data_IF_177434932241
#
_entry.id   IF_177434932241
#
_cell.length_a   1.000
_cell.length_b   1.000
_cell.length_c   1.000
_cell.angle_alpha   90.00
_cell.angle_beta   90.00
_cell.angle_gamma   90.00
#
_symmetry.space_group_name_H-M   'P 1'
#
loop_
_entity.id
_entity.type
_entity.pdbx_description
1 polymer ?
#
# COMPACT_ATOMS: atom_id res chain seq x y z
N UNK A 1 -10.71 -48.10 -31.07
CA UNK A 1 -10.37 -47.20 -29.81
C UNK A 1 -11.12 -45.75 -29.77
N UNK A 2 -12.71 -45.72 -29.15
CA UNK A 2 -12.49 -45.58 -28.05
C UNK A 2 -11.86 -44.51 -27.05
N UNK A 3 -12.48 -43.86 -26.75
CA UNK A 3 -14.42 -43.81 -26.00
C UNK A 3 -14.43 -41.98 -25.08
N UNK A 4 -14.93 -41.58 -25.44
CA UNK A 4 -16.41 -40.47 -24.99
C UNK A 4 -16.63 -40.19 -23.62
N UNK A 5 -17.45 -39.57 -22.89
CA UNK A 5 -18.40 -39.55 -22.52
C UNK A 5 -18.57 -37.72 -22.36
N UNK A 6 -19.56 -36.99 -22.74
CA UNK A 6 -21.05 -36.79 -23.04
C UNK A 6 -21.84 -36.54 -21.91
N UNK A 7 -22.33 -35.28 -21.81
CA UNK A 7 -23.13 -34.52 -21.03
C UNK A 7 -24.86 -35.54 -21.57
N UNK A 8 -25.93 -35.47 -20.31
CA UNK A 8 -27.37 -35.38 -20.28
C UNK A 8 -27.36 -37.21 -20.63
N UNK A 9 -28.20 -37.51 -19.58
CA UNK A 9 -29.55 -37.67 -19.68
C UNK A 9 -29.76 -39.38 -20.83
N UNK A 10 -29.78 -40.04 -19.94
CA UNK A 10 -30.67 -41.20 -21.18
C UNK A 10 -32.07 -41.75 -20.17
N UNK A 11 -32.87 -41.53 -20.40
CA UNK A 11 -34.00 -42.65 -20.31
C UNK A 11 -34.60 -42.89 -21.60
N UNK A 12 -34.70 -44.02 -22.10
CA UNK A 12 -35.23 -44.96 -23.50
C UNK A 12 -36.43 -44.82 -23.39
N UNK A 13 -36.66 -44.84 -24.77
CA UNK A 13 -38.33 -45.42 -25.18
C UNK A 13 -38.27 -46.33 -26.67
N UNK A 14 -38.37 -47.52 -26.26
CA UNK A 14 -38.49 -48.84 -27.15
C UNK A 14 -40.31 -48.95 -27.35
N UNK A 15 -40.87 -49.36 -28.44
CA UNK A 15 -42.21 -49.41 -28.82
C UNK A 15 -42.00 -51.34 -29.42
N UNK A 16 -43.15 -51.59 -29.00
CA UNK A 16 -43.44 -52.72 -29.63
C UNK A 16 -44.99 -53.06 -30.06
N UNK A 17 -45.57 -52.67 -31.52
CA UNK A 17 -46.62 -52.71 -32.31
C UNK A 17 -46.50 -53.94 -32.89
N UNK A 18 -47.74 -55.22 -32.53
CA UNK A 18 -48.04 -56.07 -33.67
C UNK A 18 -49.59 -56.02 -32.88
N UNK A 19 -50.90 -56.01 -33.69
CA UNK A 19 -51.20 -56.77 -34.52
C UNK A 19 -52.26 -57.57 -34.20
N UNK A 20 -53.33 -57.43 -35.58
CA UNK A 20 -54.46 -58.19 -35.92
C UNK A 20 -55.72 -57.83 -35.71
N UNK A 21 -56.07 -57.23 -37.03
CA UNK A 21 -57.90 -57.60 -37.41
C UNK A 21 -59.19 -57.15 -36.80
N UNK A 22 -59.49 -56.33 -37.16
CA UNK A 22 -61.27 -56.33 -37.72
C UNK A 22 -62.32 -57.68 -36.78
N UNK A 23 -63.36 -56.70 -36.15
CA UNK A 23 -64.65 -57.16 -36.81
C UNK A 23 -65.73 -56.31 -36.24
N UNK A 24 -66.48 -55.48 -36.59
CA UNK A 24 -68.00 -55.66 -36.29
C UNK A 24 -68.54 -54.88 -34.96
N UNK A 25 -69.65 -53.84 -35.18
CA UNK A 25 -70.35 -52.98 -34.81
C UNK A 25 -70.99 -52.85 -33.51
N UNK A 26 -71.16 -52.11 -32.48
CA UNK A 26 -73.05 -52.20 -32.61
C UNK A 26 -72.77 -50.24 -31.16
N UNK A 27 -74.31 -50.39 -31.47
CA UNK A 27 -74.59 -49.44 -30.57
C UNK A 27 -74.63 -48.84 -28.93
N UNK A 28 -74.67 -48.05 -28.29
CA UNK A 28 -75.54 -47.47 -27.14
C UNK A 28 -74.73 -46.71 -25.82
N UNK A 29 -75.09 -46.24 -25.64
CA UNK A 29 -74.23 -44.76 -24.71
C UNK A 29 -74.11 -45.35 -23.26
N UNK A 30 -73.28 -44.17 -22.41
CA UNK A 30 -73.30 -44.45 -20.92
C UNK A 30 -72.03 -43.19 -20.43
N UNK A 31 -72.33 -42.53 -20.16
CA UNK A 31 -71.41 -41.57 -19.13
C UNK A 31 -70.74 -42.28 -18.12
N UNK A 32 -68.89 -41.69 -18.20
CA UNK A 32 -68.04 -42.92 -17.36
C UNK A 32 -67.01 -40.83 -17.39
N UNK A 33 -66.50 -40.30 -16.72
CA UNK A 33 -65.47 -39.74 -16.51
C UNK A 33 -64.12 -40.59 -16.49
N UNK A 34 -63.12 -40.47 -17.23
CA UNK A 34 -62.33 -41.64 -17.23
C UNK A 34 -61.30 -41.31 -15.91
N UNK A 35 -60.21 -41.92 -15.54
CA UNK A 35 -59.28 -41.80 -14.05
C UNK A 35 -58.01 -41.24 -14.59
N UNK A 36 -57.54 -41.27 -16.03
CA UNK A 36 -56.90 -40.07 -16.96
C UNK A 36 -57.59 -38.85 -16.60
N UNK A 37 -58.29 -38.45 -16.61
CA UNK A 37 -59.09 -37.34 -16.26
C UNK A 37 -59.01 -36.74 -14.85
N UNK A 38 -58.94 -37.76 -13.85
CA UNK A 38 -58.89 -37.11 -12.41
C UNK A 38 -57.37 -37.06 -12.10
N UNK A 39 -56.23 -38.17 -12.98
CA UNK A 39 -54.74 -38.24 -12.71
C UNK A 39 -54.55 -36.84 -13.42
N UNK A 40 -54.96 -36.49 -14.35
CA UNK A 40 -54.47 -35.04 -15.27
C UNK A 40 -54.97 -34.25 -14.39
N UNK A 41 -55.99 -33.97 -13.68
CA UNK A 41 -56.67 -32.93 -12.92
C UNK A 41 -55.72 -32.98 -11.84
N UNK A 42 -55.06 -33.55 -11.24
CA UNK A 42 -54.01 -33.63 -9.92
C UNK A 42 -53.07 -33.37 -9.77
N UNK A 43 -52.55 -33.90 -11.48
CA UNK A 43 -51.01 -33.62 -11.56
C UNK A 43 -51.16 -31.95 -12.23
N UNK A 44 -52.24 -32.02 -13.00
CA UNK A 44 -52.03 -30.01 -12.80
C UNK A 44 -52.45 -29.56 -11.90
N UNK A 45 -52.88 -29.45 -11.11
CA UNK A 45 -53.34 -28.92 -9.47
C UNK A 45 -51.75 -28.70 -8.87
N UNK A 46 -51.30 -30.04 -8.55
CA UNK A 46 -50.11 -29.64 -7.61
C UNK A 46 -49.13 -29.45 -8.66
N UNK A 47 -48.98 -29.18 -9.80
CA UNK A 47 -47.90 -28.45 -10.52
C UNK A 47 -48.57 -26.83 -10.33
N UNK A 48 -49.37 -25.86 -10.23
CA UNK A 48 -50.19 -25.28 -10.38
C UNK A 48 -49.70 -24.76 -8.78
N UNK A 49 -49.91 -25.28 -8.28
CA UNK A 49 -49.83 -24.93 -6.22
C UNK A 49 -48.03 -24.81 -6.28
N UNK A 50 -47.41 -25.64 -6.33
CA UNK A 50 -46.10 -25.86 -6.46
C UNK A 50 -45.74 -24.48 -6.74
N UNK A 51 -46.06 -23.87 -8.75
CA UNK A 51 -45.90 -22.92 -9.07
C UNK A 51 -46.26 -21.48 -8.33
N UNK A 52 -47.40 -21.51 -7.72
CA UNK A 52 -48.15 -20.47 -6.92
C UNK A 52 -47.06 -20.12 -5.62
N UNK A 53 -46.65 -21.43 -5.04
CA UNK A 53 -45.91 -21.47 -4.21
C UNK A 53 -44.46 -20.68 -4.41
N UNK A 54 -43.87 -21.04 -5.54
CA UNK A 54 -42.56 -20.98 -5.93
C UNK A 54 -42.73 -19.22 -6.53
N UNK A 55 -43.76 -18.73 -6.71
CA UNK A 55 -44.06 -17.38 -7.26
C UNK A 55 -44.03 -16.26 -6.03
N UNK A 56 -45.06 -16.98 -4.97
CA UNK A 56 -45.03 -16.53 -3.69
C UNK A 56 -44.16 -16.46 -2.96
N UNK A 57 -42.98 -17.51 -3.00
CA UNK A 57 -41.35 -17.13 -2.26
C UNK A 57 -41.03 -16.14 -2.97
N UNK A 58 -40.67 -16.46 -4.39
CA UNK A 58 -39.71 -15.45 -5.37
C UNK A 58 -39.88 -13.76 -5.12
N UNK A 59 -41.37 -13.38 -4.66
CA UNK A 59 -41.85 -11.91 -4.38
C UNK A 59 -41.48 -11.88 -3.04
N UNK A 60 -41.10 -12.78 -2.56
CA UNK A 60 -40.90 -12.63 -0.70
C UNK A 60 -38.90 -12.37 -0.77
N UNK A 61 -38.56 -12.58 -1.51
CA UNK A 61 -36.89 -12.47 -1.70
C UNK A 61 -36.61 -10.95 -2.58
N UNK A 62 -37.53 -10.26 -3.61
CA UNK A 62 -36.87 -9.24 -3.67
C UNK A 62 -37.44 -7.63 -2.67
N UNK A 63 -37.04 -7.09 -1.82
CA UNK A 63 -37.25 -5.67 -1.65
C UNK A 63 -37.80 -4.77 -2.39
N UNK A 64 -38.61 -4.71 -3.06
CA UNK A 64 -38.94 -3.59 -3.70
C UNK A 64 -40.81 -3.74 -3.69
N UNK A 65 -40.61 -2.31 -3.37
CA UNK A 65 -42.20 -1.69 -2.28
C UNK A 65 -43.31 -1.79 -3.30
N UNK A 66 -43.80 -2.61 -4.70
CA UNK A 66 -44.80 -2.06 -5.08
C UNK A 66 -45.75 -3.46 -5.29
N UNK A 67 -46.11 -4.05 -3.95
CA UNK A 67 -47.15 -5.51 -3.94
C UNK A 67 -48.50 -5.31 -5.20
N UNK A 68 -48.60 -5.63 -6.18
CA UNK A 68 -49.74 -4.86 -7.64
C UNK A 68 -50.50 -6.55 -7.77
N UNK A 69 -50.10 -7.18 -7.23
CA UNK A 69 -51.15 -8.39 -7.26
C UNK A 69 -52.74 -9.17 -6.02
N UNK A 70 -53.04 -9.93 -6.60
CA UNK A 70 -54.33 -10.45 -5.74
C UNK A 70 -53.98 -10.82 -4.22
N UNK A 71 -52.80 -11.98 -4.51
CA UNK A 71 -52.06 -12.30 -3.03
C UNK A 71 -52.31 -11.23 -2.04
N UNK A 72 -52.22 -10.08 -2.25
CA UNK A 72 -52.29 -8.98 -1.03
C UNK A 72 -53.39 -9.18 -0.40
N UNK A 73 -54.69 -10.04 -0.37
CA UNK A 73 -56.00 -9.70 0.42
C UNK A 73 -56.01 -10.62 1.71
N UNK A 74 -55.35 -11.20 1.84
CA UNK A 74 -55.15 -12.18 2.61
C UNK A 74 -54.98 -11.61 3.71
N UNK A 75 -53.98 -10.30 4.02
CA UNK A 75 -53.52 -9.44 4.98
C UNK A 75 -53.94 -8.15 5.91
N UNK A 76 -54.96 -8.54 5.20
CA UNK A 76 -55.81 -6.83 5.48
C UNK A 76 -57.38 -7.00 6.83
N UNK A 77 -57.42 -8.49 6.93
CA UNK A 77 -58.73 -8.84 7.91
C UNK A 77 -58.00 -9.95 8.66
N UNK A 78 -57.84 -8.83 10.16
CA UNK A 78 -57.53 -9.71 10.88
C UNK A 78 -55.86 -9.53 11.29
N UNK A 79 -55.71 -9.58 13.01
CA UNK A 79 -56.44 -8.49 14.09
C UNK A 79 -56.51 -7.36 13.74
N UNK A 80 -56.85 -6.24 13.80
CA UNK A 80 -56.73 -4.64 14.26
C UNK A 80 -57.39 -4.16 15.54
N UNK A 81 -58.02 -5.13 16.54
CA UNK A 81 -58.61 -4.65 17.56
C UNK A 81 -57.24 -5.01 19.26
N UNK A 82 -56.45 -5.34 18.92
CA UNK A 82 -55.78 -5.60 19.80
C UNK A 82 -54.30 -4.34 19.38
N UNK A 83 -54.23 -3.46 20.20
CA UNK A 83 -53.11 -2.18 19.68
C UNK A 83 -51.64 -3.03 20.30
N UNK A 84 -51.07 -3.64 19.78
CA UNK A 84 -49.94 -4.21 19.54
C UNK A 84 -49.10 -3.38 18.84
N UNK A 85 -48.40 -2.30 19.45
CA UNK A 85 -47.19 -1.69 18.84
C UNK A 85 -46.61 -2.88 17.53
N UNK A 86 -46.30 -2.21 16.26
CA UNK A 86 -45.44 -3.12 15.36
C UNK A 86 -44.08 -3.23 16.14
N UNK A 87 -43.48 -4.75 16.12
CA UNK A 87 -42.23 -4.86 17.04
C UNK A 87 -41.43 -4.47 15.53
N UNK A 88 -40.35 -3.66 15.64
CA UNK A 88 -39.28 -3.25 14.67
C UNK A 88 -38.74 -4.78 14.06
N UNK A 89 -38.69 -4.90 12.69
CA UNK A 89 -37.68 -5.65 12.20
C UNK A 89 -36.71 -6.32 12.84
N UNK A 90 -36.30 -7.52 13.20
CA UNK A 90 -35.11 -7.83 13.55
C UNK A 90 -34.02 -7.02 12.93
N UNK A 91 -33.70 -7.08 11.54
CA UNK A 91 -32.52 -6.14 10.48
C UNK A 91 -32.60 -4.84 11.07
N UNK A 92 -33.76 -3.95 11.16
CA UNK A 92 -33.80 -2.55 11.48
C UNK A 92 -33.11 -2.28 12.76
N UNK A 93 -33.35 -2.80 13.93
CA UNK A 93 -32.83 -2.72 15.39
C UNK A 93 -31.19 -3.16 15.11
N UNK A 94 -30.49 -3.87 14.16
CA UNK A 94 -29.33 -4.08 14.57
C UNK A 94 -28.64 -3.23 12.83
N UNK A 95 -28.87 -2.53 12.79
CA UNK A 95 -28.29 -1.61 11.61
C UNK A 95 -28.74 -0.70 12.49
N UNK A 96 -29.70 0.00 13.25
CA UNK A 96 -29.24 1.25 13.99
C UNK A 96 -28.76 1.44 15.35
N UNK A 97 -28.43 0.08 15.26
CA UNK A 97 -27.34 0.11 16.30
C UNK A 97 -26.09 -0.08 15.91
N UNK A 98 -25.34 -0.42 15.04
CA UNK A 98 -24.38 -0.58 14.38
C UNK A 98 -24.19 0.93 13.81
N UNK A 99 -25.03 1.65 13.73
CA UNK A 99 -24.20 2.83 12.99
C UNK A 99 -24.53 3.86 13.93
N UNK A 100 -24.48 3.72 15.02
CA UNK A 100 -24.51 4.89 16.32
C UNK A 100 -23.03 4.73 16.69
N UNK A 101 -22.47 6.05 17.02
CA UNK A 101 -20.88 6.40 17.09
C UNK A 101 -20.76 5.63 18.97
N UNK A 102 -19.47 5.15 18.89
CA UNK A 102 -19.41 4.69 20.44
C UNK A 102 -18.55 5.24 20.59
N UNK A 103 -18.23 6.13 21.88
CA UNK A 103 -17.93 6.69 22.68
C UNK A 103 -16.06 6.15 22.75
N UNK A 104 -14.71 6.41 22.64
CA UNK A 104 -13.40 5.67 22.50
C UNK A 104 -13.52 5.53 23.88
N UNK A 105 -13.75 6.04 25.15
CA UNK A 105 -13.67 5.90 26.77
C UNK A 105 -14.50 5.20 27.11
N UNK A 106 -15.25 4.52 26.26
CA UNK A 106 -16.53 3.30 27.15
C UNK A 106 -15.80 1.97 27.02
N UNK A 107 -15.00 1.83 26.38
CA UNK A 107 -14.44 0.76 25.43
C UNK A 107 -13.07 0.52 27.04
N UNK A 108 -12.39 1.09 27.55
CA UNK A 108 -11.27 1.10 28.22
C UNK A 108 -11.36 0.50 29.52
N UNK A 109 -10.51 -0.66 29.47
CA UNK A 109 -10.56 -1.30 30.56
C UNK A 109 -11.25 -2.42 30.53
N UNK A 110 -12.54 -2.61 29.86
CA UNK A 110 -13.33 -3.48 29.47
C UNK A 110 -13.14 -5.10 29.48
N UNK A 111 -13.42 -6.09 30.26
CA UNK A 111 -12.83 -7.51 30.07
C UNK A 111 -14.08 -8.33 29.72
N UNK A 112 -15.26 -7.73 29.90
CA UNK A 112 -16.89 -8.14 29.55
C UNK A 112 -17.02 -8.46 27.72
N UNK A 113 -16.18 -8.06 27.12
CA UNK A 113 -16.16 -7.83 25.66
C UNK A 113 -15.03 -9.22 25.35
N UNK A 114 -15.65 -9.80 24.23
CA UNK A 114 -14.99 -11.23 23.49
C UNK A 114 -13.86 -11.05 22.78
N UNK A 115 -12.91 -11.26 22.87
CA UNK A 115 -11.59 -10.99 22.33
C UNK A 115 -11.51 -11.55 20.68
N UNK A 116 -11.90 -12.71 20.60
CA UNK A 116 -12.50 -13.02 18.92
C UNK A 116 -13.60 -14.08 18.79
N UNK A 117 -13.59 -13.65 17.53
CA UNK A 117 -14.92 -14.02 16.87
C UNK A 117 -15.68 -15.51 17.77
N UNK A 118 -14.80 -16.38 17.73
CA UNK A 118 -15.13 -18.07 18.51
C UNK A 118 -15.66 -17.35 19.95
N UNK A 119 -14.84 -16.53 20.56
CA UNK A 119 -15.55 -16.58 21.65
C UNK A 119 -16.80 -15.00 21.84
N UNK A 120 -17.55 -14.75 21.21
CA UNK A 120 -18.36 -14.42 20.50
C UNK A 120 -19.50 -14.80 20.13
N UNK A 121 -18.98 -15.64 19.23
CA UNK A 121 -20.09 -17.14 18.93
C UNK A 121 -20.49 -18.03 19.86
N UNK A 122 -19.60 -18.22 20.88
CA UNK A 122 -19.55 -19.53 21.61
C UNK A 122 -20.74 -18.55 22.54
N UNK A 123 -20.64 -17.12 22.87
CA UNK A 123 -21.09 -16.77 23.98
C UNK A 123 -22.53 -16.36 23.70
N UNK A 124 -22.73 -16.44 22.35
CA UNK A 124 -24.12 -16.10 21.46
C UNK A 124 -25.37 -17.35 21.62
N UNK A 125 -24.32 -18.17 21.17
CA UNK A 125 -24.78 -19.76 21.74
C UNK A 125 -25.40 -20.22 22.48
N UNK A 126 -24.67 -19.44 24.25
CA UNK A 126 -25.03 -20.23 25.47
C UNK A 126 -26.06 -18.93 25.95
N UNK A 127 -26.23 -18.15 25.32
CA UNK A 127 -26.93 -16.58 26.16
C UNK A 127 -28.08 -16.49 25.70
N UNK A 128 -28.91 -17.06 24.33
CA UNK A 128 -30.04 -16.41 23.80
C UNK A 128 -30.03 -15.04 23.63
N UNK A 129 -28.96 -14.15 22.80
CA UNK A 129 -28.88 -12.77 23.12
C UNK A 129 -30.33 -12.22 21.89
N UNK A 130 -31.27 -10.92 22.46
CA UNK A 130 -32.11 -10.19 21.32
C UNK A 130 -31.33 -9.87 20.38
N UNK A 131 -32.00 -9.55 19.57
CA UNK A 131 -31.49 -8.91 18.31
C UNK A 131 -30.25 -7.61 18.66
N UNK A 132 -30.87 -6.91 19.78
CA UNK A 132 -30.22 -5.39 20.50
C UNK A 132 -29.38 -5.98 20.96
N UNK A 133 -29.16 -6.83 21.94
CA UNK A 133 -27.82 -7.34 22.57
C UNK A 133 -27.03 -8.16 21.87
N UNK A 134 -27.78 -8.54 20.77
CA UNK A 134 -26.49 -9.19 19.93
C UNK A 134 -25.52 -8.00 19.41
N UNK A 135 -26.33 -7.12 18.41
CA UNK A 135 -26.08 -6.54 17.82
C UNK A 135 -25.24 -5.02 18.73
N UNK A 136 -25.45 -4.90 19.91
CA UNK A 136 -24.70 -3.78 20.82
C UNK A 136 -23.64 -4.69 21.08
N UNK A 137 -23.26 -6.27 21.50
CA UNK A 137 -22.03 -6.64 21.97
C UNK A 137 -21.49 -6.95 20.40
N UNK A 138 -21.58 -7.26 19.46
CA UNK A 138 -21.20 -7.54 18.33
C UNK A 138 -20.37 -5.62 17.47
N UNK A 139 -21.05 -4.59 18.15
CA UNK A 139 -20.76 -3.33 17.75
C UNK A 139 -19.35 -2.85 18.68
N UNK A 140 -19.89 -3.39 19.83
CA UNK A 140 -18.67 -2.97 20.98
C UNK A 140 -17.25 -3.63 20.71
N UNK A 141 -17.21 -5.12 20.16
CA UNK A 141 -16.59 -6.29 19.67
C UNK A 141 -15.77 -6.02 18.27
N UNK A 142 -16.05 -5.31 18.04
CA UNK A 142 -15.88 -4.93 16.32
C UNK A 142 -15.05 -3.63 16.73
N UNK A 143 -15.62 -2.36 17.26
CA UNK A 143 -15.41 -1.76 17.77
C UNK A 143 -13.07 -1.26 18.24
N UNK A 144 -13.20 -2.41 19.44
CA UNK A 144 -12.46 -2.93 20.22
C UNK A 144 -10.88 -3.11 19.35
N UNK A 145 -11.71 -4.10 18.23
CA UNK A 145 -10.79 -5.28 17.46
C UNK A 145 -10.04 -4.07 16.37
N UNK A 146 -11.51 -2.87 16.17
CA UNK A 146 -10.80 -1.97 15.18
C UNK A 146 -9.68 -1.04 16.07
N UNK A 147 -9.56 -0.69 17.44
CA UNK A 147 -8.48 -0.12 18.17
C UNK A 147 -7.35 -0.41 18.17
N UNK A 148 -7.77 -2.37 18.83
CA UNK A 148 -6.49 -2.63 18.59
C UNK A 148 -5.60 -2.98 17.61
N UNK A 149 -6.53 -3.21 16.59
CA UNK A 149 -5.62 -3.60 15.35
C UNK A 149 -4.71 -1.91 14.75
N UNK A 150 -5.47 -1.22 15.13
CA UNK A 150 -5.01 0.60 15.22
C UNK A 150 -3.90 0.79 15.72
N UNK A 151 -4.02 -0.04 17.47
CA UNK A 151 -2.52 0.04 18.05
C UNK A 151 -1.55 -0.64 17.35
N UNK A 152 -1.60 -2.05 17.10
CA UNK A 152 -0.98 -2.68 16.98
C UNK A 152 -0.04 -2.47 15.50
N UNK A 153 -1.01 -1.94 14.35
CA UNK A 153 -0.37 -1.10 13.40
C UNK A 153 0.58 -0.27 13.86
N UNK A 154 0.24 0.37 14.52
CA UNK A 154 0.94 2.03 14.84
C UNK A 154 2.29 1.62 15.68
N UNK A 155 2.13 0.19 16.53
CA UNK A 155 3.46 -0.53 17.24
C UNK A 155 4.44 -0.87 16.16
N UNK A 156 4.01 -1.57 15.46
CA UNK A 156 4.37 -2.14 14.21
C UNK A 156 5.26 -1.18 13.07
N UNK A 157 4.87 -0.46 13.05
CA UNK A 157 4.98 1.17 12.47
C UNK A 157 6.05 1.69 12.92
N UNK A 158 6.35 1.52 14.80
CA UNK A 158 7.48 2.32 15.33
C UNK A 158 8.62 1.38 15.50
N UNK A 159 8.34 0.30 15.54
CA UNK A 159 9.73 -0.55 15.46
C UNK A 159 9.73 -0.94 14.46
N UNK A 160 9.41 -0.86 12.77
CA UNK A 160 9.90 -0.56 11.73
C UNK A 160 10.78 0.43 11.35
N UNK A 161 10.01 1.30 12.18
CA UNK A 161 11.19 2.77 11.85
C UNK A 161 12.07 2.66 12.63
N UNK A 162 12.26 2.34 14.78
CA UNK A 162 13.58 1.85 14.83
C UNK A 162 14.39 1.08 14.32
N UNK A 163 14.21 0.06 14.03
CA UNK A 163 14.59 -1.21 12.93
C UNK A 163 15.60 -0.70 11.69
N UNK A 164 14.91 -0.11 11.00
CA UNK A 164 15.28 0.92 10.04
C UNK A 164 16.38 2.12 10.27
N UNK A 165 16.12 2.71 11.52
CA UNK A 165 16.68 4.27 11.56
C UNK A 165 17.63 3.78 12.83
N UNK A 166 17.55 3.04 13.46
CA UNK A 166 18.62 2.96 14.30
C UNK A 166 19.92 2.57 13.52
N UNK A 167 21.10 3.19 13.95
CA UNK A 167 22.36 3.26 13.19
C UNK A 167 23.09 2.01 14.30
N UNK A 168 23.28 0.85 13.30
CA UNK A 168 24.03 -0.43 13.95
C UNK A 168 25.47 0.34 14.14
N UNK A 169 25.90 -0.39 15.69
CA UNK A 169 26.99 -0.17 16.26
C UNK A 169 28.33 0.11 15.42
N UNK A 170 28.45 -0.70 14.01
CA UNK A 170 29.55 -0.43 13.06
C UNK A 170 29.59 0.38 12.51
N UNK A 171 28.11 0.98 11.68
CA UNK A 171 28.16 2.11 11.41
C UNK A 171 28.53 3.53 12.09
N UNK A 172 27.87 3.82 13.00
CA UNK A 172 28.42 4.75 14.26
C UNK A 172 29.44 4.53 14.40
N UNK A 173 31.03 3.51 14.81
CA UNK A 173 31.59 3.81 14.84
C UNK A 173 32.65 4.60 13.51
N UNK A 174 32.08 4.32 12.19
CA UNK A 174 32.53 4.57 10.91
C UNK A 174 32.80 6.19 10.83
N UNK A 175 31.35 6.43 11.14
CA UNK A 175 30.78 8.38 11.46
C UNK A 175 31.80 9.03 12.85
N UNK A 176 32.11 8.15 13.39
CA UNK A 176 32.64 8.97 14.45
C UNK A 176 34.31 8.92 14.18
N UNK A 177 34.65 7.90 13.45
CA UNK A 177 35.98 8.19 13.16
C UNK A 177 36.21 8.97 12.21
N UNK A 178 35.33 9.01 11.33
CA UNK A 178 35.69 9.91 9.85
C UNK A 178 35.17 11.36 10.36
N UNK A 179 34.41 11.60 11.44
CA UNK A 179 34.09 13.05 12.25
C UNK A 179 35.74 13.00 12.61
N UNK A 180 36.59 12.25 13.26
CA UNK A 180 37.73 12.50 13.91
C UNK A 180 38.82 12.68 12.72
N UNK A 181 38.89 11.83 11.68
CA UNK A 181 39.73 12.18 10.62
C UNK A 181 39.24 13.38 10.48
N UNK A 182 38.14 13.43 9.57
CA UNK A 182 37.93 15.47 9.55
C UNK A 182 38.54 16.52 10.50
N UNK A 183 38.43 16.54 11.39
CA UNK A 183 38.85 16.96 12.67
C UNK A 183 40.87 17.25 12.88
N UNK A 184 41.31 16.26 12.50
CA UNK A 184 42.38 15.87 11.98
C UNK A 184 43.68 15.57 10.92
N UNK A 185 42.92 15.55 10.14
CA UNK A 185 43.54 15.18 8.91
C UNK A 185 43.23 16.31 7.83
N UNK A 186 44.00 16.90 7.39
CA UNK A 186 44.03 17.63 6.09
C UNK A 186 43.26 17.34 5.09
N UNK A 187 43.41 15.96 4.34
CA UNK A 187 43.00 15.44 3.53
C UNK A 187 41.82 15.32 3.50
N UNK A 188 40.99 14.91 4.47
CA UNK A 188 39.63 14.78 4.75
C UNK A 188 38.84 16.09 5.03
N UNK A 189 39.38 17.24 5.17
CA UNK A 189 39.23 18.70 4.61
C UNK A 189 38.93 19.20 3.51
N UNK A 190 39.56 18.58 2.37
CA UNK A 190 39.65 19.11 0.82
C UNK A 190 38.48 19.68 0.30
N UNK A 191 38.56 20.50 -0.20
CA UNK A 191 36.63 21.24 -0.93
C UNK A 191 36.08 20.04 -2.10
N UNK A 192 34.97 20.60 -2.13
CA UNK A 192 34.64 19.08 -3.05
C UNK A 192 33.54 19.59 -3.59
N UNK A 193 33.39 19.63 -4.96
CA UNK A 193 34.96 19.96 -5.75
C UNK A 193 35.50 20.84 -5.65
N UNK A 194 37.05 20.42 -6.23
CA UNK A 194 38.09 21.51 -6.16
C UNK A 194 37.49 22.42 -7.25
N UNK A 195 38.17 24.14 -6.63
CA UNK A 195 37.61 25.03 -6.93
C UNK A 195 37.70 25.31 -8.69
N UNK A 196 38.42 24.70 -9.77
CA UNK A 196 38.38 24.36 -10.74
C UNK A 196 36.91 23.83 -11.89
N UNK A 197 36.91 22.78 -10.83
CA UNK A 197 35.42 22.18 -11.13
C UNK A 197 34.43 22.68 -10.67
N UNK A 198 34.24 23.47 -10.03
CA UNK A 198 33.06 24.25 -9.25
C UNK A 198 31.75 25.08 -10.41
N UNK A 199 32.18 25.18 -11.16
CA UNK A 199 31.50 25.79 -12.62
C UNK A 199 30.19 24.47 -13.49
N UNK A 200 31.35 23.25 -12.85
CA UNK A 200 30.51 21.97 -13.41
C UNK A 200 28.83 21.68 -12.60
N UNK A 201 29.14 22.66 -11.44
CA UNK A 201 27.91 21.97 -10.31
C UNK A 201 26.71 22.60 -10.68
N UNK A 202 26.62 23.40 -11.43
CA UNK A 202 25.46 24.49 -12.46
C UNK A 202 24.99 23.90 -13.93
N UNK A 203 26.49 23.11 -14.55
CA UNK A 203 26.08 22.75 -15.89
C UNK A 203 25.61 22.12 -16.63
N UNK A 204 24.62 22.33 -17.48
CA UNK A 204 23.59 21.29 -17.94
C UNK A 204 23.76 20.44 -18.62
N UNK A 205 25.24 20.57 -19.27
CA UNK A 205 26.09 19.52 -20.09
C UNK A 205 26.79 18.69 -19.36
N UNK A 206 26.39 18.50 -17.95
CA UNK A 206 27.01 17.36 -17.25
C UNK A 206 25.50 16.65 -16.39
N UNK A 207 25.66 15.02 -15.75
CA UNK A 207 24.38 14.76 -15.77
C UNK A 207 24.58 14.52 -14.06
N UNK A 208 23.33 15.40 -13.33
CA UNK A 208 22.90 15.57 -12.14
C UNK A 208 22.37 14.74 -11.48
N UNK A 209 23.29 13.92 -10.45
CA UNK A 209 22.89 13.25 -9.46
C UNK A 209 22.22 13.64 -8.28
N UNK A 210 21.44 13.30 -7.80
CA UNK A 210 21.18 14.00 -5.80
C UNK A 210 20.91 13.33 -5.04
N UNK A 211 21.56 12.97 -3.89
CA UNK A 211 22.04 11.73 -3.22
C UNK A 211 21.40 12.07 -1.76
N UNK A 212 20.48 12.17 -1.37
CA UNK A 212 20.08 12.50 0.06
C UNK A 212 20.34 11.40 0.95
N UNK A 213 21.40 11.86 1.77
CA UNK A 213 21.27 10.37 2.89
C UNK A 213 21.95 10.81 4.33
N UNK A 214 22.19 10.67 5.19
CA UNK A 214 22.42 10.53 6.43
C UNK A 214 23.36 9.29 7.16
N UNK A 215 23.74 8.21 5.92
CA UNK A 215 24.33 7.52 6.37
C UNK A 215 25.42 6.78 5.28
N UNK A 216 26.67 7.14 6.04
CA UNK A 216 28.22 7.48 5.01
C UNK A 216 28.58 6.41 3.92
N UNK A 217 28.19 5.14 4.50
CA UNK A 217 28.45 3.76 3.68
C UNK A 217 27.28 3.91 3.14
N UNK A 218 26.32 3.69 2.94
CA UNK A 218 24.81 3.70 2.12
C UNK A 218 25.43 5.18 0.99
N UNK A 219 25.67 6.11 1.06
CA UNK A 219 26.24 6.89 0.27
C UNK A 219 26.85 6.82 -0.31
N UNK A 220 28.15 6.18 0.19
CA UNK A 220 29.39 6.00 -0.56
C UNK A 220 28.92 4.61 -1.81
N UNK A 221 28.37 3.67 -1.21
CA UNK A 221 27.83 2.90 -2.10
C UNK A 221 27.03 2.70 -3.44
N UNK A 222 26.31 3.65 -2.95
CA UNK A 222 25.14 4.60 -3.86
C UNK A 222 26.34 4.83 -5.28
N UNK A 223 26.99 6.00 -4.76
CA UNK A 223 28.00 6.75 -5.44
C UNK A 223 28.68 6.24 -6.44
N UNK A 224 29.46 5.18 -5.35
CA UNK A 224 30.74 4.54 -6.28
C UNK A 224 29.52 3.55 -7.62
N UNK A 225 28.25 2.99 -7.08
CA UNK A 225 27.71 2.21 -7.72
C UNK A 225 27.21 3.10 -9.66
N UNK A 226 27.55 4.61 -9.30
CA UNK A 226 27.13 5.51 -10.06
C UNK A 226 28.09 5.45 -11.05
N UNK A 227 28.96 5.45 -10.67
CA UNK A 227 30.59 5.77 -11.22
C UNK A 227 31.12 4.49 -11.78
N UNK A 228 31.05 3.23 -11.38
CA UNK A 228 31.19 2.59 -11.58
C UNK A 228 30.68 1.41 -12.92
N UNK A 229 29.16 1.66 -12.85
CA UNK A 229 28.61 1.04 -13.87
C UNK A 229 28.30 2.29 -15.12
N UNK A 230 28.81 3.49 -14.80
CA UNK A 230 28.36 4.30 -15.61
C UNK A 230 29.51 3.92 -17.61
N UNK A 231 28.96 4.74 -18.66
CA UNK A 231 29.80 4.52 -19.55
C UNK A 231 30.64 6.02 -19.76
N UNK A 232 30.32 6.94 -19.23
CA UNK A 232 30.53 8.26 -19.37
C UNK A 232 30.94 8.97 -18.07
N UNK A 233 31.50 8.53 -17.48
CA UNK A 233 31.53 9.04 -15.72
C UNK A 233 32.29 10.25 -15.32
N UNK A 234 33.26 10.32 -16.43
CA UNK A 234 33.23 12.20 -16.60
C UNK A 234 32.86 13.26 -16.56
N UNK A 235 31.36 12.60 -17.12
CA UNK A 235 30.12 13.71 -17.15
C UNK A 235 29.21 13.94 -16.15
N UNK A 236 29.26 12.87 -15.00
CA UNK A 236 28.59 13.12 -13.43
C UNK A 236 28.78 13.90 -12.89
N UNK A 237 27.79 14.64 -11.99
CA UNK A 237 28.01 15.24 -10.83
C UNK A 237 26.94 14.56 -10.03
N UNK A 238 27.69 14.55 -8.48
CA UNK A 238 27.26 13.84 -7.85
C UNK A 238 26.68 14.65 -6.77
N UNK A 239 25.53 15.66 -6.14
CA UNK A 239 24.77 16.51 -5.15
C UNK A 239 24.52 15.25 -4.33
N UNK A 240 25.64 15.35 -3.17
CA UNK A 240 25.47 14.86 -1.89
C UNK A 240 24.99 15.56 -0.66
N UNK A 241 23.55 15.59 -0.12
CA UNK A 241 22.78 16.03 0.67
C UNK A 241 22.79 15.18 1.98
N UNK A 242 23.40 15.77 2.89
CA UNK A 242 23.18 15.16 4.40
C UNK A 242 22.79 16.12 5.17
N UNK A 243 22.48 15.58 7.05
CA UNK A 243 21.86 16.33 7.98
C UNK A 243 23.22 17.50 8.44
N UNK A 244 23.03 17.88 9.46
CA UNK A 244 24.32 18.85 9.96
C UNK A 244 24.87 17.76 10.80
N UNK A 245 24.57 16.81 11.30
CA UNK A 245 25.02 15.37 12.07
C UNK A 245 26.51 14.84 11.14
N UNK A 246 26.24 14.05 9.98
CA UNK A 246 26.52 13.81 9.34
C UNK A 246 27.64 14.33 8.07
N UNK A 247 27.09 16.00 8.04
CA UNK A 247 28.24 16.34 7.45
C UNK A 247 29.65 16.04 7.62
N UNK A 248 30.06 16.44 8.90
CA UNK A 248 31.74 16.09 8.40
C UNK A 248 31.96 14.59 8.20
N UNK A 249 31.54 13.56 8.73
CA UNK A 249 31.64 11.99 7.96
C UNK A 249 31.84 11.92 6.91
N UNK A 250 30.78 12.44 6.29
CA UNK A 250 30.76 12.49 4.94
C UNK A 250 31.27 13.34 4.49
N UNK A 251 32.12 13.97 4.18
CA UNK A 251 32.80 15.33 3.77
C UNK A 251 34.42 14.76 3.46
N UNK A 252 34.74 13.96 4.57
CA UNK A 252 35.63 13.23 4.87
C UNK A 252 35.72 11.83 4.44
N UNK A 253 34.75 11.06 4.12
CA UNK A 253 35.02 10.17 3.19
C UNK A 253 34.96 10.57 1.87
N UNK A 254 34.39 11.59 1.44
CA UNK A 254 34.82 11.67 -0.01
C UNK A 254 35.67 12.64 -0.47
N UNK A 255 36.54 12.91 0.34
CA UNK A 255 37.80 13.48 0.18
C UNK A 255 39.03 12.83 0.38
N UNK A 256 38.97 11.53 0.85
CA UNK A 256 39.44 10.26 1.65
C UNK A 256 39.60 9.57 -0.10
N UNK A 257 37.89 8.99 -0.63
CA UNK A 257 37.95 8.21 -1.67
C UNK A 257 37.16 9.07 -2.81
N UNK A 258 38.13 9.77 -3.69
CA UNK A 258 37.41 10.44 -4.55
C UNK A 258 37.10 9.30 -5.61
N UNK A 259 36.27 9.80 -6.34
CA UNK A 259 35.45 9.04 -7.23
C UNK A 259 35.91 9.39 -8.59
N UNK A 260 36.80 9.86 -8.89
CA UNK A 260 37.92 10.30 -10.38
C UNK A 260 37.37 9.22 -11.47
N UNK A 261 36.86 9.93 -12.02
CA UNK A 261 36.70 11.19 -13.25
C UNK A 261 35.44 11.96 -13.02
N UNK A 262 34.50 11.10 -12.25
CA UNK A 262 33.12 11.87 -11.61
C UNK A 262 33.41 13.17 -10.45
N UNK A 263 32.31 13.80 -10.84
CA UNK A 263 32.51 15.41 -9.72
C UNK A 263 31.73 15.23 -8.41
N UNK A 264 32.17 15.48 -7.42
CA UNK A 264 31.08 15.39 -6.36
C UNK A 264 31.33 16.74 -5.30
N UNK A 265 29.87 16.99 -5.25
CA UNK A 265 29.64 18.17 -3.93
C UNK A 265 28.93 16.92 -2.80
N UNK A 266 29.47 17.95 -1.64
CA UNK A 266 28.52 17.41 -0.40
C UNK A 266 28.30 18.78 0.18
N UNK A 267 26.81 18.87 0.60
CA UNK A 267 26.29 19.62 1.55
C UNK A 267 26.14 19.18 2.31
N UNK A 268 25.33 20.09 3.67
CA UNK A 268 24.72 19.94 4.48
C UNK A 268 23.36 20.49 4.26
N UNK A 269 22.29 20.27 4.84
CA UNK A 269 21.05 20.79 5.01
C UNK A 269 20.59 22.83 5.48
N UNK A 270 21.35 22.43 6.26
CA UNK A 270 21.70 23.93 6.86
C UNK A 270 22.72 24.78 6.29
N UNK A 271 23.37 24.30 5.01
CA UNK A 271 23.93 25.38 4.40
C UNK A 271 23.11 26.33 2.78
N UNK A 272 22.06 25.62 2.94
CA UNK A 272 20.96 26.08 2.34
C UNK A 272 19.98 27.01 2.69
N UNK A 273 20.22 28.39 2.14
CA UNK A 273 19.61 29.49 2.94
C UNK A 273 17.70 29.72 3.27
N UNK A 274 17.40 28.75 2.14
CA UNK A 274 15.98 28.80 1.89
C UNK A 274 15.64 27.81 3.27
N UNK A 275 16.18 26.64 3.99
CA UNK A 275 16.03 25.66 4.80
C UNK A 275 16.65 26.50 6.26
N UNK A 276 17.72 27.23 6.31
CA UNK A 276 17.85 28.21 7.62
C UNK A 276 16.61 29.17 7.80
N UNK A 277 15.88 29.90 6.96
CA UNK A 277 15.14 31.02 6.96
C UNK A 277 14.08 30.60 7.55
N UNK A 278 13.79 29.39 7.86
CA UNK A 278 12.39 28.67 9.25
C UNK A 278 11.32 28.41 8.45
N UNK A 279 10.97 27.69 7.41
CA UNK A 279 9.96 28.06 6.43
C UNK A 279 9.95 25.82 6.20
N UNK A 280 10.18 25.41 6.85
CA UNK A 280 9.87 24.00 6.63
C UNK A 280 9.31 23.69 8.35
N UNK A 281 8.26 24.12 8.48
CA UNK A 281 7.19 23.89 9.53
C UNK A 281 7.18 22.07 10.01
N UNK A 282 7.18 21.17 9.26
CA UNK A 282 7.16 19.79 9.65
C UNK A 282 8.74 19.09 10.32
N UNK A 283 10.12 19.46 9.65
CA UNK A 283 11.43 19.36 10.31
C UNK A 283 10.98 20.44 11.97
N UNK A 284 11.13 21.36 12.04
CA UNK A 284 10.78 22.31 13.30
C UNK A 284 9.92 21.08 14.55
N UNK A 285 9.17 21.42 13.57
CA UNK A 285 8.07 19.78 14.49
C UNK A 285 8.55 18.81 14.67
N UNK A 286 9.62 18.21 13.77
CA UNK A 286 10.23 16.98 14.28
C UNK A 286 11.44 17.18 15.33
N UNK A 287 12.27 18.34 15.26
CA UNK A 287 13.05 18.24 16.04
C UNK A 287 12.86 18.98 17.31
N UNK A 288 11.39 19.28 17.37
CA UNK A 288 10.96 19.40 18.76
C UNK A 288 10.23 18.78 19.60
N UNK A 289 9.92 17.24 18.35
CA UNK A 289 8.92 16.63 19.35
C UNK A 289 9.78 15.19 19.08
N UNK A 290 10.15 14.23 19.87
CA UNK A 290 11.02 13.34 19.86
C UNK A 290 9.74 11.74 19.35
N UNK A 291 8.80 12.52 19.71
CA UNK A 291 7.42 10.86 19.46
C UNK A 291 7.48 11.08 17.52
N UNK A 292 6.77 12.43 17.08
CA UNK A 292 7.41 12.44 15.68
C UNK A 292 8.50 12.48 15.00
N UNK A 293 9.15 12.53 15.54
CA UNK A 293 10.93 12.11 15.06
C UNK A 293 10.58 10.97 14.84
N UNK A 294 9.99 9.82 16.20
CA UNK A 294 9.62 8.33 15.88
C UNK A 294 9.53 7.47 14.74
N UNK A 295 8.21 8.59 14.25
CA UNK A 295 7.42 8.09 13.20
C UNK A 295 7.80 8.38 11.34
N UNK A 296 9.28 9.27 11.32
CA UNK A 296 9.14 10.03 10.56
C UNK A 296 10.05 9.22 9.49
N UNK A 297 10.25 8.64 8.34
CA UNK A 297 10.20 8.10 6.88
C UNK A 297 11.58 8.59 6.45
N UNK A 298 12.76 8.22 6.74
CA UNK A 298 14.00 8.88 5.38
C UNK A 298 15.27 7.44 5.74
N UNK A 299 15.57 6.84 4.38
CA UNK A 299 16.02 5.70 4.50
C UNK A 299 16.57 5.29 2.87
N UNK A 300 16.63 6.17 2.44
CA UNK A 300 16.75 5.92 0.82
C UNK A 300 18.20 5.27 0.15
N UNK A 301 18.28 4.16 -0.21
CA UNK A 301 19.39 3.53 -0.40
C UNK A 301 18.97 2.51 -1.87
N UNK A 302 19.53 3.79 -2.98
CA UNK A 302 19.01 3.29 -3.89
C UNK A 302 20.25 3.12 -5.52
N UNK A 303 20.79 1.50 -5.65
CA UNK A 303 21.79 1.64 -6.19
C UNK A 303 21.61 1.57 -8.14
N UNK A 304 22.23 2.14 -8.61
CA UNK A 304 21.91 2.83 -10.19
C UNK A 304 22.83 1.52 -11.06
N UNK A 305 22.07 1.41 -11.85
CA UNK A 305 22.78 0.80 -12.94
C UNK A 305 22.14 1.43 -14.22
N UNK A 306 22.85 1.89 -15.24
CA UNK A 306 22.88 2.29 -16.55
C UNK A 306 21.52 3.55 -16.66
N UNK A 307 21.80 3.99 -17.90
CA UNK A 307 21.20 5.22 -18.63
C UNK A 307 19.75 5.52 -18.58
N UNK A 308 19.44 6.49 -17.38
CA UNK A 308 17.81 7.18 -17.00
C UNK A 308 17.70 8.44 -17.67
N UNK A 309 18.51 9.09 -18.39
CA UNK A 309 18.45 10.21 -18.73
C UNK A 309 17.57 10.69 -20.18
N UNK A 310 17.23 9.57 -21.11
CA UNK A 310 16.88 9.48 -22.26
C UNK A 310 15.31 9.53 -22.27
N UNK A 311 14.72 9.34 -20.61
CA UNK A 311 13.04 9.12 -20.79
C UNK A 311 12.72 10.33 -21.32
N UNK A 312 11.59 10.21 -22.05
CA UNK A 312 10.42 11.16 -22.19
C UNK A 312 9.54 11.74 -21.09
N UNK A 313 9.45 12.29 -20.19
CA UNK A 313 8.97 12.71 -19.44
C UNK A 313 7.42 13.03 -20.14
N UNK A 314 6.84 13.38 -20.96
CA UNK A 314 6.07 14.14 -21.77
C UNK A 314 5.35 15.29 -21.53
N UNK A 315 6.30 16.06 -20.97
CA UNK A 315 6.23 17.66 -20.17
C UNK A 315 5.14 17.77 -18.92
N UNK A 316 5.70 16.38 -18.26
CA UNK A 316 5.83 16.17 -16.38
C UNK A 316 6.54 16.48 -15.96
N UNK A 317 6.73 16.89 -14.64
CA UNK A 317 7.64 17.12 -13.63
C UNK A 317 8.70 16.66 -13.59
N UNK A 318 8.24 14.78 -12.92
CA UNK A 318 8.67 14.07 -12.25
C UNK A 318 8.84 12.84 -12.89
N UNK A 319 9.37 11.70 -13.50
CA UNK A 319 9.90 10.51 -13.72
C UNK A 319 9.46 9.68 -12.48
N UNK A 320 8.64 8.63 -12.30
CA UNK A 320 8.58 7.70 -11.02
C UNK A 320 7.64 6.28 -11.41
N UNK A 321 8.20 5.83 -10.49
CA UNK A 321 7.59 4.25 -10.86
C UNK A 321 6.18 4.49 -10.04
N UNK A 322 5.30 4.35 -10.81
CA UNK A 322 3.92 3.57 -9.95
C UNK A 322 3.83 2.49 -9.49
N UNK A 323 3.60 2.77 -7.78
CA UNK A 323 3.53 1.16 -6.92
C UNK A 323 2.12 0.76 -7.17
N UNK A 324 1.28 0.76 -8.27
CA UNK A 324 0.08 -0.13 -8.42
C UNK A 324 -0.13 -0.98 -9.52
N UNK A 325 0.38 -0.33 -10.71
CA UNK A 325 0.36 -0.57 -11.89
C UNK A 325 1.59 -1.90 -12.40
N UNK A 326 1.17 -2.73 -12.21
CA UNK A 326 1.65 -4.10 -12.35
C UNK A 326 1.52 -5.46 -11.91
N UNK A 327 1.39 -6.59 -12.34
CA UNK A 327 1.52 -8.27 -12.23
C UNK A 327 2.33 -8.30 -11.06
N UNK A 328 3.29 -7.40 -10.57
CA UNK A 328 4.17 -6.79 -9.86
C UNK A 328 4.59 -8.09 -8.34
N UNK A 329 4.73 -9.19 -8.29
CA UNK A 329 4.67 -9.84 -7.52
C UNK A 329 6.04 -9.63 -6.14
N UNK A 330 6.75 -8.38 -6.64
CA UNK A 330 7.38 -7.74 -5.84
C UNK A 330 7.46 -6.48 -5.16
N UNK A 331 6.47 -5.59 -5.56
CA UNK A 331 5.62 -4.65 -5.08
C UNK A 331 4.46 -4.52 -4.68
N UNK A 332 4.83 -3.86 -3.54
CA UNK A 332 3.17 -4.01 -2.18
C UNK A 332 2.61 -3.39 -3.24
N UNK A 333 1.32 -3.57 -3.74
CA UNK A 333 0.62 -2.67 -4.57
C UNK A 333 0.30 -1.49 -3.45
N UNK A 334 0.77 -0.08 -3.72
CA UNK A 334 0.12 1.15 -2.74
C UNK A 334 -0.79 2.50 -3.54
N UNK A 335 -2.18 2.29 -3.41
CA UNK A 335 -2.68 3.73 -3.55
C UNK A 335 -3.01 4.81 -2.67
N UNK A 336 -3.48 6.21 -3.06
CA UNK A 336 -3.21 7.22 -2.18
C UNK A 336 -4.01 6.90 -1.32
N UNK A 337 -4.77 6.16 -0.83
CA UNK A 337 -5.31 5.41 0.17
C UNK A 337 -4.65 5.02 1.38
N UNK A 338 -3.49 3.95 0.92
CA UNK A 338 -2.31 3.41 1.91
C UNK A 338 -1.55 4.47 2.34
N UNK A 339 -1.79 5.63 2.12
CA UNK A 339 -0.61 7.11 2.51
C UNK A 339 -1.64 8.57 3.13
N UNK A 340 -2.27 8.49 2.64
CA UNK A 340 -3.49 9.78 2.74
C UNK A 340 -5.00 9.42 3.88
N UNK A 341 -5.39 10.38 4.46
CA UNK A 341 -6.67 10.15 5.43
C UNK A 341 -7.79 10.43 4.61
N UNK A 342 -8.34 9.45 4.09
CA UNK A 342 -9.36 10.02 3.51
C UNK A 342 -10.57 10.12 4.35
N UNK A 343 -10.36 10.15 5.56
CA UNK A 343 -11.83 9.94 7.00
C UNK A 343 -11.94 11.76 7.32
N UNK A 344 -10.75 12.25 6.67
CA UNK A 344 -10.48 13.91 6.82
C UNK A 344 -11.36 14.58 5.73
N UNK A 345 -12.09 15.31 5.42
CA UNK A 345 -12.92 16.10 4.30
C UNK A 345 -11.86 16.66 3.01
N UNK A 346 -10.83 17.51 3.78
CA UNK A 346 -9.88 18.22 2.76
C UNK A 346 -9.06 17.03 1.94
N UNK A 347 -9.20 15.88 2.71
CA UNK A 347 -7.72 14.66 1.69
C UNK A 347 -9.65 14.37 1.16
N UNK A 348 -10.71 13.78 1.18
CA UNK A 348 -11.56 12.86 0.37
C UNK A 348 -12.68 14.03 -0.68
N UNK A 349 -12.28 15.04 -0.71
CA UNK A 349 -12.80 16.27 -1.36
C UNK A 349 -11.64 16.47 -2.89
N UNK A 350 -10.52 16.28 -2.58
CA UNK A 350 -9.29 17.07 -3.23
C UNK A 350 -8.65 15.38 -4.12
N UNK A 351 -8.46 14.33 -3.18
CA UNK A 351 -8.32 13.26 -3.94
C UNK A 351 -9.03 12.04 -4.20
N UNK A 352 -8.31 11.31 -4.69
CA UNK A 352 -9.17 9.84 -5.25
C UNK A 352 -8.70 8.14 -4.66
N UNK A 353 -8.78 7.88 -3.72
CA UNK A 353 -8.14 6.89 -2.63
C UNK A 353 -7.22 5.80 -4.11
N UNK A 354 -8.26 5.63 -4.92
CA UNK A 354 -7.98 4.26 -5.69
C UNK A 354 -6.44 5.02 -6.42
N UNK A 355 -6.27 5.95 -6.76
CA UNK A 355 -4.87 6.95 -7.48
C UNK A 355 -4.16 6.16 -7.09
N UNK A 356 -3.10 5.83 -7.94
CA UNK A 356 -1.67 5.39 -8.02
C UNK A 356 -1.23 6.48 -7.16
N UNK A 357 -0.08 5.72 -5.96
CA UNK A 357 1.08 6.09 -5.43
C UNK A 357 1.64 5.79 -6.41
N UNK A 358 3.49 6.64 -6.31
CA UNK A 358 4.16 6.43 -6.82
C UNK A 358 5.63 6.49 -5.60
N UNK A 359 6.75 5.39 -6.34
CA UNK A 359 8.06 5.38 -4.86
C UNK A 359 8.57 6.67 -5.27
N UNK A 360 8.89 6.97 -3.95
CA UNK A 360 9.71 8.31 -3.91
C UNK A 360 11.62 8.27 -4.16
N UNK A 361 11.82 6.62 -4.10
CA UNK A 361 13.62 6.29 -3.48
C UNK A 361 14.14 6.32 -4.78
N UNK A 362 13.94 6.84 -6.30
CA UNK A 362 14.64 6.85 -7.66
C UNK A 362 13.25 7.63 -8.54
N UNK A 363 14.08 8.69 -8.69
CA UNK A 363 13.21 9.62 -9.29
C UNK A 363 13.89 10.60 -10.41
N UNK A 364 12.95 11.35 -11.36
CA UNK A 364 14.11 11.71 -12.77
C UNK A 364 13.25 12.97 -12.44
N UNK A 365 13.85 14.44 -12.15
CA UNK A 365 13.38 15.99 -12.25
C UNK A 365 13.51 16.39 -13.67
N UNK A 366 12.41 17.16 -14.27
CA UNK A 366 12.87 18.38 -15.01
C UNK A 366 12.49 19.74 -14.12
N UNK A 367 14.00 20.23 -14.13
CA UNK A 367 14.16 21.21 -13.32
C UNK A 367 13.20 22.30 -13.99
N UNK A 368 13.21 22.65 -15.56
CA UNK A 368 12.94 23.73 -15.98
C UNK A 368 11.18 23.49 -16.60
N UNK A 369 10.50 22.19 -16.25
CA UNK A 369 9.13 22.48 -16.29
C UNK A 369 8.54 22.45 -14.74
N UNK A 370 9.43 22.03 -13.85
CA UNK A 370 9.08 22.23 -12.60
C UNK A 370 9.03 24.07 -12.25
N UNK A 371 9.94 24.49 -12.89
CA UNK A 371 10.07 26.38 -12.44
C UNK A 371 8.84 26.75 -13.08
N UNK A 372 8.47 26.08 -13.92
CA UNK A 372 7.06 26.88 -14.64
C UNK A 372 5.38 26.30 -13.90
N UNK A 373 6.12 25.72 -12.91
CA UNK A 373 4.61 24.82 -11.90
C UNK A 373 4.49 25.64 -10.97
N UNK A 374 3.45 25.52 -10.05
CA UNK A 374 3.14 25.80 -8.75
C UNK A 374 3.59 24.50 -7.63
N UNK A 375 4.37 23.60 -8.23
CA UNK A 375 4.43 22.44 -7.36
C UNK A 375 5.17 22.79 -5.21
N UNK A 376 5.51 23.59 -5.65
CA UNK A 376 6.49 24.04 -4.32
C UNK A 376 5.63 24.66 -3.25
N UNK A 377 4.66 25.68 -3.97
CA UNK A 377 3.90 26.45 -3.75
C UNK A 377 2.72 25.33 -2.65
N UNK A 378 2.09 24.96 -3.68
CA UNK A 378 1.14 23.28 -3.34
C UNK A 378 1.87 22.30 -2.23
N UNK A 379 2.88 22.50 -1.91
CA UNK A 379 4.11 21.54 -0.73
C UNK A 379 3.68 22.34 0.17
N UNK A 380 3.78 23.66 0.05
CA UNK A 380 3.98 24.16 1.47
C UNK A 380 2.38 24.73 1.65
N UNK A 381 1.57 24.46 1.54
CA UNK A 381 0.32 25.27 1.90
C UNK A 381 -0.52 24.03 1.96
N UNK A 382 0.26 22.66 1.28
CA UNK A 382 -0.65 21.18 2.38
C UNK A 382 0.11 21.18 3.60
N UNK A 383 1.43 21.34 3.65
CA UNK A 383 2.13 21.09 4.62
C UNK A 383 2.11 22.51 5.87
N UNK A 384 0.97 23.40 5.71
CA UNK A 384 0.25 24.48 6.41
C UNK A 384 -0.72 24.02 7.02
N UNK A 385 -1.45 23.27 5.93
CA UNK A 385 -2.91 22.46 6.33
C UNK A 385 -2.24 21.39 7.27
N UNK A 386 -2.04 20.40 6.96
CA UNK A 386 -1.59 19.46 8.06
C UNK A 386 -1.30 20.21 9.12
N UNK A 387 -0.16 21.02 9.26
CA UNK A 387 -0.19 21.72 11.00
C UNK A 387 -1.18 21.86 11.27
N UNK A 388 -2.04 22.80 11.07
CA UNK A 388 -3.65 23.58 10.93
C UNK A 388 -4.32 22.30 11.42
N UNK A 389 -4.03 21.07 10.87
CA UNK A 389 -5.06 19.76 11.03
C UNK A 389 -4.15 18.61 12.18
N UNK A 390 -3.48 18.72 13.27
CA UNK A 390 -2.61 18.56 13.78
C UNK A 390 -2.17 17.07 13.37
N UNK A 391 -1.42 17.49 11.94
CA UNK A 391 -0.65 16.61 11.08
C UNK A 391 -1.84 14.76 11.24
N UNK A 392 -3.36 14.87 11.49
CA UNK A 392 -3.98 14.26 10.95
C UNK A 392 -4.50 14.05 9.37
N UNK A 393 -3.55 15.06 8.18
CA UNK A 393 -4.32 14.49 7.13
C UNK A 393 -3.58 13.56 6.22
N UNK A 394 -2.53 12.93 6.73
CA UNK A 394 -1.60 11.69 6.01
C UNK A 394 -0.61 11.19 7.09
N UNK A 395 -0.58 9.97 6.82
CA UNK A 395 0.68 9.51 8.06
C UNK A 395 1.94 9.83 7.58
N UNK A 396 2.16 10.76 8.68
CA UNK A 396 4.07 10.69 8.69
C UNK A 396 5.48 10.31 7.93
N UNK A 397 5.41 10.99 6.96
CA UNK A 397 6.53 10.54 6.49
C UNK A 397 6.81 11.71 5.42
N UNK A 398 8.33 11.20 4.12
CA UNK A 398 8.14 12.49 2.93
C UNK A 398 7.37 12.40 1.75
N UNK A 399 7.18 10.88 1.28
CA UNK A 399 6.10 10.30 0.57
C UNK A 399 4.88 11.16 0.20
N UNK A 400 4.13 10.90 1.32
CA UNK A 400 2.51 11.22 1.51
C UNK A 400 2.69 13.16 0.95
N UNK A 401 3.56 14.10 1.34
CA UNK A 401 3.34 15.55 1.30
C UNK A 401 4.12 15.50 -0.43
N UNK A 402 4.93 14.64 -1.39
CA UNK A 402 5.32 14.84 -2.19
C UNK A 402 3.94 14.17 -3.27
N UNK A 403 3.49 12.99 -2.50
CA UNK A 403 2.31 12.64 -3.98
C UNK A 403 1.42 13.67 -4.09
N UNK A 404 0.69 14.28 -2.97
CA UNK A 404 0.17 15.34 -3.09
C UNK A 404 0.68 16.81 -3.80
N UNK A 405 2.06 17.32 -3.99
CA UNK A 405 2.34 18.26 -4.29
C UNK A 405 2.63 18.23 -6.50
N UNK A 406 3.30 16.65 -6.14
CA UNK A 406 3.18 16.15 -7.91
C UNK A 406 2.09 15.55 -8.48
N UNK A 407 0.46 15.82 -7.67
CA UNK A 407 -0.59 15.09 -8.36
C UNK A 407 -0.73 15.96 -9.64
N UNK A 408 -0.98 14.61 -10.57
CA UNK A 408 -1.02 15.26 -12.12
C UNK A 408 0.11 15.54 -12.68
N UNK A 409 1.60 15.69 -11.88
CA UNK A 409 2.96 16.64 -12.41
C UNK A 409 3.67 15.47 -12.22
N UNK A 410 3.26 13.93 -12.38
CA UNK A 410 4.29 12.82 -12.43
C UNK A 410 4.02 12.00 -13.95
N UNK A 411 5.17 11.64 -14.40
CA UNK A 411 5.21 10.74 -15.47
C UNK A 411 5.64 8.84 -14.96
N UNK A 412 4.58 8.36 -15.28
CA UNK A 412 5.36 6.66 -14.95
C UNK A 412 6.02 5.88 -15.79
N UNK A 413 7.19 5.98 -15.07
CA UNK A 413 7.99 5.37 -15.91
C UNK A 413 8.65 3.44 -15.87
N UNK A 414 9.13 2.97 -16.76
CA UNK A 414 9.21 1.31 -16.75
C UNK A 414 9.79 1.39 -14.86
N UNK A 415 9.00 0.27 -14.83
CA UNK A 415 9.19 -0.37 -13.05
C UNK A 415 10.66 -1.30 -13.30
N UNK A 416 11.33 -1.37 -14.48
CA UNK A 416 13.13 -2.02 -14.84
C UNK A 416 14.04 -0.62 -14.07
N UNK A 417 13.47 0.84 -14.02
CA UNK A 417 13.95 1.89 -13.88
C UNK A 417 14.24 1.81 -11.65
N UNK A 418 13.23 1.43 -10.88
CA UNK A 418 13.32 1.53 -10.15
C UNK A 418 12.59 0.18 -9.40
N UNK A 419 13.48 -0.56 -9.34
CA UNK A 419 13.27 -1.83 -8.21
C UNK A 419 13.28 -2.19 -7.04
N UNK A 420 12.15 -1.96 -6.19
CA UNK A 420 12.32 -1.75 -5.03
C UNK A 420 10.80 -3.11 -4.22
N UNK A 421 11.28 -3.13 -2.42
CA UNK A 421 11.39 -3.87 -2.04
C UNK A 421 11.99 -5.29 -1.44
N UNK A 422 12.98 -5.11 -2.01
CA UNK A 422 14.35 -5.66 -1.34
C UNK A 422 14.88 -5.71 -0.35
N UNK A 423 13.84 -4.93 0.67
CA UNK A 423 14.47 -4.96 2.50
C UNK A 423 13.20 -5.55 3.03
N UNK A 424 12.35 -5.83 1.86
CA UNK A 424 10.97 -6.54 2.57
C UNK A 424 10.34 -7.77 2.27
N UNK A 425 10.90 -8.83 1.83
CA UNK A 425 10.63 -9.79 0.95
C UNK A 425 12.24 -10.13 0.32
N UNK A 426 11.49 -12.03 -0.10
CA UNK A 426 12.98 -12.95 -0.39
C UNK A 426 12.31 -13.36 -1.79
N UNK A 427 11.51 -12.92 -2.11
CA UNK A 427 11.15 -13.49 -3.71
C UNK A 427 11.52 -13.23 -5.33
N UNK A 428 12.31 -11.92 -4.34
CA UNK A 428 13.22 -11.49 -5.64
C UNK A 428 14.88 -12.49 -6.44
N UNK A 429 14.55 -13.09 -7.23
CA UNK A 429 16.14 -13.17 -7.22
C UNK A 429 17.11 -12.86 -7.54
N UNK A 430 18.73 -12.76 -7.59
CA UNK A 430 19.46 -12.03 -7.63
C UNK A 430 19.42 -11.77 -9.35
N UNK A 431 19.34 -12.51 -10.44
CA UNK A 431 18.66 -12.36 -12.08
C UNK A 431 18.20 -11.50 -12.10
N UNK A 432 17.04 -11.14 -11.03
CA UNK A 432 16.22 -10.23 -11.38
C UNK A 432 16.54 -8.84 -11.10
N UNK A 433 16.85 -8.80 -10.12
CA UNK A 433 17.28 -7.87 -9.79
C UNK A 433 18.79 -7.23 -9.95
N UNK A 434 19.81 -7.84 -10.43
CA UNK A 434 20.72 -7.24 -11.26
C UNK A 434 20.58 -7.04 -12.36
N UNK A 435 19.68 -7.07 -12.87
CA UNK A 435 19.36 -7.12 -14.52
C UNK A 435 18.73 -5.64 -14.69
N UNK A 436 17.68 -5.16 -13.00
CA UNK A 436 17.10 -4.09 -12.99
C UNK A 436 18.15 -2.52 -13.04
N UNK A 437 17.52 -1.21 -13.55
CA UNK A 437 18.57 0.08 -13.75
C UNK A 437 18.69 0.13 -12.84
N UNK A 438 17.58 0.13 -11.28
CA UNK A 438 17.68 0.80 -9.91
C UNK A 438 16.97 -0.10 -8.20
N UNK A 439 17.81 -0.91 -7.94
CA UNK A 439 17.60 -1.23 -6.94
C UNK A 439 17.30 -0.66 -5.81
N UNK A 440 16.37 -0.78 -5.14
CA UNK A 440 16.35 -0.30 -3.53
C UNK A 440 15.66 -1.22 -2.58
N UNK A 441 16.80 -1.06 -1.55
CA UNK A 441 16.60 -2.26 -0.60
C UNK A 441 16.00 -1.01 0.46
N UNK A 442 14.61 -0.73 0.33
CA UNK A 442 13.97 -0.24 0.67
C UNK A 442 13.09 -1.26 2.23
N UNK A 443 12.91 -0.97 3.30
CA UNK A 443 12.54 -1.79 4.45
C UNK A 443 13.64 -1.70 5.48
N UNK A 444 13.46 -3.14 5.93
CA UNK A 444 14.23 -3.63 7.09
C UNK A 444 15.08 -3.97 7.16
N UNK A 445 15.02 -5.02 6.32
CA UNK A 445 16.14 -5.85 5.76
C UNK A 445 17.43 -5.09 4.81
N UNK A 446 17.92 -4.50 5.57
CA UNK A 446 19.20 -3.17 4.59
C UNK A 446 20.64 -4.51 4.78
N UNK A 447 21.18 -3.97 3.14
CA UNK A 447 22.11 -5.04 2.82
C UNK A 447 23.52 -4.89 4.09
N UNK A 448 23.54 -4.15 4.80
CA UNK A 448 24.50 -3.69 5.74
C UNK A 448 24.01 -4.37 6.73
N UNK A 449 23.13 -5.19 6.97
CA UNK A 449 22.14 -5.70 8.88
C UNK A 449 22.59 -7.10 8.38
N UNK A 450 22.67 -7.43 9.65
CA UNK A 450 22.15 -9.19 9.73
C UNK A 450 21.17 -9.41 9.37
N UNK A 451 19.86 -9.27 9.47
CA UNK A 451 18.55 -9.54 8.89
C UNK A 451 18.59 -9.07 6.95
N UNK A 452 19.96 -9.01 6.57
CA UNK A 452 19.58 -8.38 5.18
C UNK A 452 19.20 -10.18 4.69
N UNK A 453 18.28 -10.20 3.00
CA UNK A 453 18.42 -11.44 2.36
C UNK A 453 19.66 -11.74 1.65
N UNK A 454 20.22 -12.96 2.10
CA UNK A 454 21.74 -13.16 2.19
C UNK A 454 22.11 -13.22 0.42
N UNK A 455 20.95 -14.01 -0.13
CA UNK A 455 20.62 -13.75 -1.81
C UNK A 455 21.12 -12.69 -2.30
N UNK A 456 19.96 -11.46 -2.08
CA UNK A 456 20.80 -10.20 -2.55
C UNK A 456 21.71 -9.42 -1.99
N UNK A 457 22.30 -9.76 -1.42
CA UNK A 457 23.39 -8.99 -0.18
C UNK A 457 24.82 -8.70 -0.60
N UNK A 458 25.08 -9.80 -2.03
CA UNK A 458 26.49 -9.67 -2.81
C UNK A 458 25.91 -8.17 -4.16
N UNK A 459 24.74 -7.89 -4.36
CA UNK A 459 24.51 -6.60 -5.13
C UNK A 459 25.10 -5.45 -4.41
N UNK A 460 24.61 -5.44 -3.19
CA UNK A 460 25.42 -4.13 -2.51
C UNK A 460 26.74 -3.97 -2.07
N UNK A 461 27.44 -5.38 -1.57
CA UNK A 461 28.77 -5.82 -1.26
C UNK A 461 30.02 -5.60 -2.04
N UNK A 462 29.43 -6.20 -2.90
CA UNK A 462 30.52 -5.58 -4.40
C UNK A 462 30.84 -4.13 -4.87
N UNK A 463 30.31 -3.45 -3.93
CA UNK A 463 30.49 -2.07 -4.39
C UNK A 463 31.06 -1.53 -2.91
N UNK A 464 31.42 -2.11 -1.64
CA UNK A 464 32.09 -1.73 -0.61
C UNK A 464 33.55 -2.55 -0.38
N UNK A 465 34.99 -1.25 -0.45
CA UNK A 465 36.30 -1.84 -0.24
C UNK A 465 35.92 -2.48 1.35
N UNK A 466 36.07 -3.77 1.52
CA UNK A 466 36.15 -4.33 3.00
C UNK A 466 37.76 -3.82 3.20
N UNK A 467 38.30 -3.95 2.89
CA UNK A 467 39.80 -3.75 2.60
C UNK A 467 40.14 -2.52 3.29
N UNK A 468 39.38 -1.42 3.01
CA UNK A 468 39.47 -0.06 3.84
C UNK A 468 39.45 0.28 5.11
N UNK A 469 40.80 0.64 5.68
CA UNK A 469 41.52 0.98 7.32
C UNK A 469 39.79 1.49 7.93
N UNK A 470 38.70 1.88 7.66
CA UNK A 470 37.67 2.53 8.09
C UNK A 470 36.68 1.90 7.91
N UNK A 471 36.32 0.83 7.11
CA UNK A 471 35.47 -0.30 7.26
C UNK A 471 35.52 -1.80 7.95
N UNK A 472 37.27 -2.13 7.52
CA UNK A 472 37.77 -3.03 8.58
C UNK A 472 38.09 -1.99 9.93
N UNK A 473 38.22 -1.45 10.54
CA UNK A 473 38.38 -1.10 11.99
C UNK A 473 37.19 -1.17 12.48
N UNK A 474 35.82 -0.66 12.01
CA UNK A 474 34.50 -0.91 12.33
C UNK A 474 33.94 -2.03 12.18
N UNK A 475 34.40 -3.07 12.03
CA UNK A 475 33.72 -4.49 11.85
C UNK A 475 32.98 -4.78 10.66
N UNK A 476 33.00 -3.76 9.88
CA UNK A 476 31.71 -3.84 8.53
C UNK A 476 32.05 -5.01 7.59
N UNK A 477 31.39 -6.31 7.18
CA UNK A 477 32.16 -7.04 7.20
C UNK A 477 31.13 -7.81 5.75
N UNK A 478 31.20 -8.27 4.38
CA UNK A 478 30.83 -9.16 3.98
C UNK A 478 30.81 -9.98 4.79
N UNK A 479 29.40 -10.72 4.60
CA UNK A 479 28.57 -11.86 5.42
C UNK A 479 29.24 -13.03 4.57
#
# INVERSE_FOLDING_TARGET
>A
MQLHISPSLRHVTVLQGKGVRELIQVKVGGKKVSYRMILYSLLFFTFLLRFVFVLSTVDSIDGETRCSSLGCLGKRIGPRLLGRRMDQSVPEVMYKVLEQPIDKDELQGRTDIPQTLEEFMAEVKDSGFDARSFALKLREMVSLMEERTRTAKIQEYLYRHVASSSIPKQLHCLALRLANEHSTNAAARLQLPSAELVPALVDNSYYHFVLASDNVLAAAVVATSIVHNSLRPHKFVIHIITDRKTYYPMQAWFSLHPLTPAIVEVKALHHFDWFSKGKVPVLEAMEKDQKVRSQFRGGSSAIIANNIWDIDLNGKVNGAVETCRGEDKYVMSKKLKNYLNFSHPLIAQHFNPEECAWAYGMNIFDLEAWRKTNISNTYHQWLEQNLKSDLSLWQLGTLPPGLIAFHGHVQAIDPFWHMLGLGYQENTSYEDAESAGVIHFNGRAKPWLDIAFPQLRPLWAKYVDFSDKFVKSCHIRAA
#
